data_IF_295481489756
#
_entry.id   IF_295481489756
#
_cell.length_a   1.000
_cell.length_b   1.000
_cell.length_c   1.000
_cell.angle_alpha   90.00
_cell.angle_beta   90.00
_cell.angle_gamma   90.00
#
_symmetry.space_group_name_H-M   'P 1'
#
loop_
_entity.id
_entity.type
_entity.pdbx_description
1 polymer ?
#
# COMPACT_ATOMS: atom_id res chain seq x y z
N UNK A 1 1.02 9.34 6.00
CA UNK A 1 1.49 8.93 4.67
C UNK A 1 0.98 9.84 4.07
N UNK A 2 1.39 10.80 3.09
CA UNK A 2 1.51 11.06 2.15
C UNK A 2 2.20 10.31 0.50
N UNK A 3 1.82 11.09 -0.28
CA UNK A 3 2.45 10.68 -1.56
C UNK A 3 3.83 10.50 -1.81
N UNK A 4 4.57 12.00 -1.18
CA UNK A 4 5.75 11.91 -0.98
C UNK A 4 6.66 11.20 0.29
N UNK A 5 5.93 10.41 1.17
CA UNK A 5 5.72 9.43 1.82
C UNK A 5 6.30 7.89 1.08
N UNK A 6 5.30 7.50 0.50
CA UNK A 6 5.60 6.58 -0.44
C UNK A 6 6.57 6.70 -1.68
N UNK A 7 7.33 7.68 -2.10
CA UNK A 7 8.37 8.18 -2.40
C UNK A 7 9.37 7.87 -1.85
N UNK A 8 9.69 8.33 -1.17
CA UNK A 8 10.47 8.08 0.01
C UNK A 8 11.28 6.43 0.59
N UNK A 9 9.75 6.14 0.93
CA UNK A 9 9.79 4.53 0.66
C UNK A 9 10.42 3.67 -0.34
N UNK A 10 9.72 3.78 -1.61
CA UNK A 10 10.25 2.91 -2.58
C UNK A 10 11.98 3.81 -2.84
N UNK A 11 11.97 4.79 -2.37
CA UNK A 11 13.63 5.02 -3.02
C UNK A 11 14.58 4.34 -1.86
N UNK A 12 14.32 4.70 -0.72
CA UNK A 12 14.74 3.62 0.30
C UNK A 12 14.81 2.14 0.03
N UNK A 13 14.06 1.78 -0.47
CA UNK A 13 13.74 0.16 -1.04
C UNK A 13 14.91 -0.41 -1.85
N UNK A 14 15.19 1.28 -2.95
CA UNK A 14 16.33 0.77 -4.24
C UNK A 14 17.44 0.83 -3.56
N UNK A 15 17.89 1.75 -2.46
CA UNK A 15 18.65 1.69 -2.11
C UNK A 15 19.85 0.43 -1.09
N UNK A 16 18.26 -0.46 -0.60
CA UNK A 16 18.94 -1.18 0.39
C UNK A 16 19.44 -2.52 -0.25
N UNK A 17 18.99 -2.55 -1.76
CA UNK A 17 19.40 -3.40 -2.34
C UNK A 17 19.01 -5.23 -2.00
N UNK A 18 17.70 -5.19 -1.00
CA UNK A 18 17.41 -6.07 -0.92
C UNK A 18 16.90 -7.13 -2.02
N UNK A 19 17.83 -8.86 -1.70
CA UNK A 19 17.90 -9.59 -2.91
C UNK A 19 15.95 -10.12 -2.78
N UNK A 20 15.31 -10.17 -1.72
CA UNK A 20 13.92 -10.48 -1.76
C UNK A 20 13.41 -9.18 -1.18
N UNK A 21 12.42 -8.74 -1.39
CA UNK A 21 11.62 -7.54 -0.92
C UNK A 21 10.12 -7.89 -1.23
N UNK A 22 9.06 -7.74 -0.53
CA UNK A 22 7.62 -7.76 -0.76
C UNK A 22 6.94 -6.00 0.03
N UNK A 23 5.77 -5.95 -0.62
CA UNK A 23 5.62 -4.78 -0.77
C UNK A 23 3.97 -5.08 -0.32
N UNK A 24 2.97 -4.09 0.86
CA UNK A 24 2.11 -4.54 0.93
C UNK A 24 0.76 -3.54 1.45
N UNK A 25 -0.28 -3.02 0.53
CA UNK A 25 -0.93 -2.13 1.47
C UNK A 25 -1.44 -2.34 2.11
N UNK A 26 -1.98 -1.66 3.53
CA UNK A 26 -2.58 -1.60 4.41
C UNK A 26 -4.09 -2.05 3.72
N UNK A 27 -4.44 -3.54 4.89
CA UNK A 27 -5.57 -4.32 4.56
C UNK A 27 -6.47 -3.51 5.71
N UNK A 28 -7.70 -3.11 5.90
CA UNK A 28 -8.75 -2.52 7.45
C UNK A 28 -9.54 -3.71 6.71
N UNK A 29 -8.97 -5.13 8.09
CA UNK A 29 -9.39 -6.33 8.23
C UNK A 29 -10.48 -6.08 9.66
N UNK A 30 -11.46 -6.08 9.34
CA UNK A 30 -12.62 -5.67 10.36
C UNK A 30 -12.66 -6.50 11.77
N UNK A 31 -12.91 -6.06 12.90
CA UNK A 31 -12.40 -6.06 14.57
C UNK A 31 -11.06 -5.22 14.70
N UNK A 32 -10.14 -4.78 14.00
CA UNK A 32 -8.79 -4.59 14.22
C UNK A 32 -9.02 -3.50 14.66
N UNK A 33 -8.16 -2.64 15.76
CA UNK A 33 -8.31 -1.43 16.29
C UNK A 33 -7.97 -0.31 15.06
N UNK A 34 -7.30 -0.78 13.90
CA UNK A 34 -7.13 0.79 12.89
C UNK A 34 -8.63 0.33 11.96
N UNK A 35 -9.10 -0.89 11.85
CA UNK A 35 -10.46 -0.82 11.23
C UNK A 35 -11.73 0.32 12.16
N UNK A 36 -11.48 -0.17 13.51
CA UNK A 36 -12.66 0.59 14.10
C UNK A 36 -12.78 2.09 14.11
N UNK A 37 -10.79 2.56 14.14
CA UNK A 37 -10.41 3.86 14.31
C UNK A 37 -10.29 4.85 13.00
N UNK A 38 -10.82 3.85 11.79
CA UNK A 38 -10.29 4.62 10.70
C UNK A 38 -10.97 5.73 10.27
N UNK A 39 -12.00 5.99 10.91
CA UNK A 39 -12.68 7.18 10.32
C UNK A 39 -11.81 8.41 11.60
N UNK A 40 -11.50 8.53 12.46
CA UNK A 40 -10.84 9.31 13.32
C UNK A 40 -9.50 9.59 12.85
N UNK A 41 -8.60 8.41 12.42
CA UNK A 41 -7.49 8.56 11.43
C UNK A 41 -7.66 9.33 10.43
N UNK A 42 -9.04 9.08 9.28
CA UNK A 42 -9.21 10.07 8.28
C UNK A 42 -9.18 9.23 7.08
N UNK A 43 -9.34 7.79 7.52
CA UNK A 43 -8.76 6.74 6.47
C UNK A 43 -10.63 6.46 6.27
N UNK A 44 -10.57 6.47 4.92
CA UNK A 44 -11.90 6.04 4.23
C UNK A 44 -11.13 4.54 3.42
N UNK A 45 -12.70 3.73 3.98
CA UNK A 45 -12.56 2.27 2.77
C UNK A 45 -13.56 2.90 1.92
N UNK A 46 -12.58 2.18 0.62
CA UNK A 46 -13.26 2.82 -0.49
C UNK A 46 -13.46 1.64 -1.49
N UNK A 47 -13.03 0.81 -1.26
CA UNK A 47 -13.87 -0.85 -1.36
C UNK A 47 -13.82 -1.76 -0.09
N UNK A 48 -15.06 -2.83 -0.67
CA UNK A 48 -15.49 -3.45 0.61
C UNK A 48 -15.36 -5.06 0.14
N UNK A 49 -15.01 -4.97 -1.22
CA UNK A 49 -15.09 -6.80 -1.42
C UNK A 49 -14.04 -7.28 -0.46
N UNK A 50 -14.39 -8.28 -0.09
CA UNK A 50 -13.57 -9.28 0.80
C UNK A 50 -12.39 -9.91 -0.04
N UNK A 51 -12.96 -10.40 -0.57
CA UNK A 51 -11.71 -11.09 -1.79
C UNK A 51 -10.57 -10.41 -2.05
N UNK A 52 -10.03 -9.32 -2.06
CA UNK A 52 -9.36 -7.78 -2.45
C UNK A 52 -8.68 -7.95 -0.86
N UNK A 53 -8.80 -7.99 0.21
CA UNK A 53 -8.62 -7.97 1.51
C UNK A 53 -7.02 -9.34 1.27
N UNK A 54 -5.80 -8.98 0.76
CA UNK A 54 -4.75 -9.49 0.59
C UNK A 54 -3.71 -8.84 0.32
N UNK A 55 -3.42 -7.87 1.35
CA UNK A 55 -2.28 -6.67 1.29
C UNK A 55 -1.92 -6.43 -0.01
N UNK A 56 -2.97 -6.76 -1.72
CA UNK A 56 -2.04 -6.43 -2.28
C UNK A 56 -3.02 -5.42 -3.30
N UNK A 57 -4.43 -5.54 -2.87
CA UNK A 57 -5.23 -4.30 -3.52
C UNK A 57 -5.23 -3.16 -2.44
N UNK A 58 -5.25 -1.71 -3.30
CA UNK A 58 -5.34 -0.41 -2.76
C UNK A 58 -6.63 -0.33 -2.34
N UNK A 59 -7.06 -0.72 -0.82
CA UNK A 59 -8.44 -0.69 -0.32
C UNK A 59 -8.93 0.97 0.22
N UNK A 60 -8.48 1.68 0.69
CA UNK A 60 -7.67 2.56 1.43
C UNK A 60 -7.77 4.29 0.74
N UNK A 61 -8.50 5.37 1.23
CA UNK A 61 -7.62 6.48 0.90
C UNK A 61 -7.63 7.40 1.98
N UNK A 62 -6.67 8.14 2.37
CA UNK A 62 -6.50 9.04 3.72
C UNK A 62 -6.47 10.73 3.26
N UNK A 63 -6.78 11.19 4.76
CA UNK A 63 -6.50 12.74 4.09
C UNK A 63 -5.49 13.44 2.84
N UNK A 64 -4.63 13.04 3.21
CA UNK A 64 -3.73 13.28 1.80
C UNK A 64 -3.20 12.65 0.52
N UNK A 65 -3.82 11.37 0.60
CA UNK A 65 -3.68 10.35 -0.63
C UNK A 65 -5.08 9.56 -1.28
N UNK A 66 -5.19 9.07 -2.03
CA UNK A 66 -6.38 8.48 -2.97
C UNK A 66 -5.88 6.92 -2.92
N UNK A 67 -6.21 5.85 -3.24
CA UNK A 67 -6.17 4.64 -3.62
C UNK A 67 -5.53 4.90 -5.09
N UNK A 68 -5.70 5.89 -5.93
CA UNK A 68 -5.00 5.81 -7.09
C UNK A 68 -3.94 5.59 -6.80
N UNK A 69 -3.26 6.81 -6.23
CA UNK A 69 -2.15 6.99 -5.71
C UNK A 69 -1.05 5.83 -5.19
N UNK A 70 -1.80 5.16 -3.76
CA UNK A 70 -1.04 3.71 -3.69
C UNK A 70 -0.95 2.72 -4.89
N UNK A 71 -2.46 2.15 -5.28
CA UNK A 71 -2.24 1.37 -6.83
C UNK A 71 -0.74 2.17 -7.99
N UNK A 72 -0.92 2.99 -8.11
CA UNK A 72 0.83 3.45 -8.75
C UNK A 72 1.80 3.17 -8.11
N UNK A 73 1.73 3.32 -7.04
CA UNK A 73 3.22 2.70 -6.27
C UNK A 73 3.25 1.71 -6.05
N UNK A 74 2.21 0.64 -5.98
CA UNK A 74 2.18 -0.81 -6.05
C UNK A 74 2.68 -1.43 -7.19
N UNK A 75 2.08 -0.97 -8.60
CA UNK A 75 2.34 -1.00 -10.12
C UNK A 75 4.17 -0.83 -10.46
N UNK A 76 4.74 0.01 -9.51
CA UNK A 76 5.91 0.89 -10.10
C UNK A 76 6.45 -0.02 -9.56
N UNK A 77 5.93 -0.60 -8.17
CA UNK A 77 7.19 -1.81 -7.34
C UNK A 77 6.77 -3.27 -8.00
N UNK A 78 6.10 -3.81 -8.98
CA UNK A 78 5.56 -4.97 -9.49
C UNK A 78 6.44 -5.05 -11.12
N UNK A 79 6.63 -3.51 -11.44
CA UNK A 79 7.43 -3.29 -12.78
C UNK A 79 8.59 -3.79 -12.56
N UNK A 80 9.24 -3.07 -11.32
CA UNK A 80 10.61 -2.32 -11.15
C UNK A 80 11.16 -3.86 -10.47
N UNK A 81 10.86 -4.23 -9.90
CA UNK A 81 11.46 -5.60 -8.81
C UNK A 81 10.75 -6.83 -9.55
N UNK A 82 9.80 -7.03 -9.90
CA UNK A 82 9.63 -8.19 -10.27
C UNK A 82 10.15 -8.62 -11.45
N UNK A 83 10.48 -7.69 -12.45
CA UNK A 83 11.54 -7.74 -13.48
C UNK A 83 12.96 -7.80 -13.34
N UNK A 84 13.18 -7.54 -12.15
CA UNK A 84 14.95 -7.67 -11.76
C UNK A 84 15.04 -8.59 -11.25
N UNK A 85 13.94 -9.39 -10.34
CA UNK A 85 14.03 -10.65 -9.39
C UNK A 85 12.86 -11.44 -10.16
N UNK A 86 12.46 -12.00 -10.46
CA UNK A 86 11.88 -13.54 -10.89
C UNK A 86 11.76 -14.50 -9.78
N UNK A 87 11.26 -14.82 -8.61
CA UNK A 87 10.87 -15.86 -8.02
C UNK A 87 11.13 -16.85 -8.61
#
# INVERSE_FOLDING_TARGET
ETTADFEKTFTFMKELKCEETDLACLTPYPGTEFYENKEEEGIKIVDHDLEKFNGLFPLISGKTFQREDLAKYMMLFLNEYNDEYPG
#
